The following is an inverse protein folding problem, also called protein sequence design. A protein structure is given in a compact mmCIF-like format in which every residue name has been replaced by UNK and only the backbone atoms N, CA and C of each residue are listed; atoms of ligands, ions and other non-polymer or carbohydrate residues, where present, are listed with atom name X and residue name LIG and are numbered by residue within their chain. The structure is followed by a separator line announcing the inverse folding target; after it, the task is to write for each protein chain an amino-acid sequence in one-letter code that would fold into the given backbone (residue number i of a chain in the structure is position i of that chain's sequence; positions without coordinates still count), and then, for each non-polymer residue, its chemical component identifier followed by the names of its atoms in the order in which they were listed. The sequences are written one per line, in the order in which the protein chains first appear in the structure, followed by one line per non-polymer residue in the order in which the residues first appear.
data_IF_883592257190
#
_entry.id   IF_883592257190
#
_cell.length_a   1.000
_cell.length_b   1.000
_cell.length_c   1.000
_cell.angle_alpha   90.00
_cell.angle_beta   90.00
_cell.angle_gamma   90.00
#
_symmetry.space_group_name_H-M   'P 1'
#
loop_
_entity.id
_entity.type
_entity.pdbx_description
1 polymer ?
#
# COMPACT_ATOMS: atom_id res chain seq x y z
N UNK A 1 -29.27 -10.82 -18.45
CA UNK A 1 -29.17 -9.87 -18.39
C UNK A 1 -28.46 -9.57 -17.13
N UNK A 2 -27.35 -8.69 -16.58
CA UNK A 2 -26.79 -8.49 -15.00
C UNK A 2 -27.13 -6.85 -14.77
N UNK A 3 -28.32 -6.66 -13.97
CA UNK A 3 -28.67 -6.42 -13.02
C UNK A 3 -27.31 -4.79 -12.71
N UNK A 4 -26.85 -3.67 -13.12
CA UNK A 4 -25.84 -3.35 -12.67
C UNK A 4 -27.15 -2.07 -11.28
N UNK A 5 -26.87 -2.80 -10.46
CA UNK A 5 -27.98 -2.72 -9.38
C UNK A 5 -27.13 -1.27 -8.89
N UNK A 6 -27.29 -0.11 -8.59
CA UNK A 6 -26.82 1.24 -7.91
C UNK A 6 -26.99 0.46 -6.78
N UNK A 7 -26.38 -0.15 -5.52
CA UNK A 7 -25.69 0.14 -4.49
C UNK A 7 -26.25 1.40 -3.85
N UNK A 8 -27.07 1.71 -2.86
CA UNK A 8 -27.34 2.69 -1.53
C UNK A 8 -26.56 1.83 -0.56
N UNK A 9 -25.21 2.58 -0.79
CA UNK A 9 -24.72 2.47 0.92
C UNK A 9 -24.51 3.64 1.71
N UNK A 10 -25.14 3.43 3.20
CA UNK A 10 -25.46 4.39 4.01
C UNK A 10 -24.27 4.21 4.96
N UNK A 11 -23.64 2.85 5.47
CA UNK A 11 -22.72 3.53 6.09
C UNK A 11 -21.62 2.33 5.89
N UNK A 12 -20.49 2.02 7.14
CA UNK A 12 -19.18 1.09 6.27
C UNK A 12 -19.70 -0.17 6.14
N UNK A 13 -20.30 -0.70 7.27
CA UNK A 13 -20.79 -2.38 6.99
C UNK A 13 -21.46 -2.51 5.71
N UNK A 14 -22.21 -1.62 4.71
CA UNK A 14 -22.73 -2.11 3.53
C UNK A 14 -21.52 -1.93 2.65
N UNK A 15 -20.59 -1.05 2.72
CA UNK A 15 -19.21 -1.05 2.25
C UNK A 15 -18.33 -2.19 2.00
N UNK A 16 -18.45 -2.99 3.50
CA UNK A 16 -17.85 -3.70 4.13
C UNK A 16 -18.46 -5.31 3.03
N UNK A 17 -19.99 -5.76 3.11
CA UNK A 17 -20.42 -6.55 2.35
C UNK A 17 -20.24 -6.18 0.70
N UNK A 18 -20.39 -4.95 0.27
CA UNK A 18 -19.92 -5.03 -0.84
C UNK A 18 -18.87 -5.29 -1.49
N UNK A 19 -17.60 -5.18 -1.07
CA UNK A 19 -16.19 -4.92 -0.97
C UNK A 19 -16.11 -6.51 -0.72
N UNK A 20 -17.03 -7.46 0.07
CA UNK A 20 -17.24 -8.64 0.30
C UNK A 20 -17.02 -9.85 -0.81
N UNK A 21 -18.08 -9.55 -1.96
CA UNK A 21 -18.59 -9.71 -3.01
C UNK A 21 -17.49 -10.12 -4.01
N UNK A 22 -16.15 -9.39 -3.77
CA UNK A 22 -15.11 -9.81 -4.82
C UNK A 22 -14.28 -10.62 -4.53
N UNK A 23 -13.43 -10.88 -5.06
CA UNK A 23 -12.42 -12.06 -4.69
C UNK A 23 -11.39 -11.22 -3.92
N UNK A 24 -10.59 -12.05 -3.50
CA UNK A 24 -9.54 -11.32 -1.58
C UNK A 24 -8.31 -10.37 -3.17
N UNK A 25 -8.03 -11.10 -3.88
CA UNK A 25 -7.30 -10.29 -4.83
C UNK A 25 -8.11 -8.70 -5.00
N UNK A 26 -8.99 -8.90 -5.59
CA UNK A 26 -10.13 -7.60 -6.23
C UNK A 26 -10.17 -6.98 -4.54
N UNK A 27 -10.54 -7.35 -3.87
CA UNK A 27 -10.51 -7.01 -2.61
C UNK A 27 -9.60 -5.89 -2.34
N UNK A 28 -8.65 -6.70 -2.00
CA UNK A 28 -7.41 -5.86 -1.93
C UNK A 28 -6.88 -4.59 -2.99
N UNK A 29 -7.20 -4.57 -3.94
CA UNK A 29 -6.83 -3.67 -5.89
C UNK A 29 -7.53 -2.66 -5.11
N UNK A 30 -8.71 -2.69 -4.68
CA UNK A 30 -9.87 -1.53 -4.51
C UNK A 30 -8.79 -0.75 -2.89
N UNK A 31 -9.09 -1.80 -1.87
CA UNK A 31 -8.15 -1.12 -0.58
C UNK A 31 -7.30 -0.31 -0.97
N UNK A 32 -6.00 -0.92 -1.78
CA UNK A 32 -5.37 -0.28 -2.50
C UNK A 32 -5.00 1.34 -3.17
N UNK A 33 -5.85 1.27 -4.10
CA UNK A 33 -6.35 2.33 -4.66
C UNK A 33 -7.12 3.53 -3.92
N UNK A 34 -7.72 3.06 -2.88
CA UNK A 34 -8.46 4.39 -2.09
C UNK A 34 -6.96 4.33 -0.94
N UNK A 35 -6.52 3.92 -0.41
CA UNK A 35 -5.44 3.65 0.27
C UNK A 35 -4.23 5.19 -0.12
N UNK A 36 -3.98 4.42 -1.74
CA UNK A 36 -2.79 5.25 -1.71
C UNK A 36 -3.52 6.92 -2.64
N UNK A 37 -4.75 6.78 -2.91
CA UNK A 37 -5.07 8.43 -3.22
C UNK A 37 -5.30 8.83 -1.53
N UNK A 38 -6.04 8.84 -0.71
CA UNK A 38 -5.95 9.51 0.45
C UNK A 38 -4.51 9.47 0.99
N UNK A 39 -3.31 8.96 1.07
CA UNK A 39 -1.87 8.85 1.80
C UNK A 39 -1.38 10.11 0.64
N UNK A 40 -1.93 10.75 -0.62
CA UNK A 40 -1.04 11.61 -1.69
C UNK A 40 -1.12 12.98 -0.59
N UNK A 41 -2.04 13.58 -0.07
CA UNK A 41 -1.92 14.69 0.76
C UNK A 41 -1.08 14.26 2.07
N UNK A 42 -0.79 13.49 2.82
CA UNK A 42 0.10 13.61 3.52
C UNK A 42 1.73 13.46 2.78
N UNK A 43 1.97 12.61 1.74
CA UNK A 43 2.90 12.43 1.00
C UNK A 43 3.15 14.05 0.80
N UNK A 44 2.58 14.73 -0.07
CA UNK A 44 2.81 15.94 -0.63
C UNK A 44 2.80 17.16 0.33
N UNK A 45 2.49 17.08 1.96
CA UNK A 45 2.42 18.10 3.24
C UNK A 45 4.20 17.56 3.39
N UNK A 46 4.49 16.04 3.31
CA UNK A 46 5.53 15.68 4.18
C UNK A 46 6.85 16.27 2.83
N UNK A 47 6.28 16.46 1.72
CA UNK A 47 7.40 16.86 0.64
C UNK A 47 7.68 18.61 1.42
N UNK A 48 6.26 19.10 1.58
CA UNK A 48 6.36 21.06 1.75
C UNK A 48 7.60 21.21 2.87
N UNK A 49 7.23 20.12 3.81
CA UNK A 49 7.85 20.13 5.12
C UNK A 49 9.19 19.77 5.27
N UNK A 50 9.59 18.83 4.28
CA UNK A 50 11.09 18.34 4.17
C UNK A 50 11.93 19.69 3.97
N UNK A 51 13.07 19.47 4.71
CA UNK A 51 14.27 20.42 4.48
C UNK A 51 14.97 20.12 3.40
N UNK A 52 15.07 21.76 3.10
CA UNK A 52 15.79 21.93 1.47
C UNK A 52 17.31 22.34 1.42
N UNK A 53 18.08 21.40 1.07
CA UNK A 53 19.19 21.76 0.54
C UNK A 53 19.21 21.76 -1.32
N UNK A 54 19.82 20.52 -1.94
CA UNK A 54 20.20 19.77 -2.95
C UNK A 54 18.37 19.63 -3.61
N UNK A 55 17.55 19.47 -2.32
CA UNK A 55 16.33 18.64 -2.67
C UNK A 55 16.33 17.17 -2.87
N UNK A 56 17.06 16.41 -2.37
CA UNK A 56 17.31 15.00 -2.69
C UNK A 56 16.18 14.19 -1.48
N UNK A 57 16.20 14.89 -0.03
CA UNK A 57 15.04 14.45 0.72
C UNK A 57 14.07 14.69 0.44
N UNK A 58 13.35 15.68 -0.18
CA UNK A 58 12.04 16.15 -0.84
C UNK A 58 11.49 15.28 -2.02
N UNK A 59 12.65 14.82 -2.83
CA UNK A 59 12.18 14.30 -3.98
C UNK A 59 11.99 12.57 -3.62
N UNK A 60 12.80 12.24 -2.67
CA UNK A 60 12.84 10.77 -1.94
C UNK A 60 11.58 10.50 -1.98
N UNK A 61 10.86 11.93 -0.87
CA UNK A 61 9.16 11.25 -0.26
C UNK A 61 8.49 10.58 -1.29
N UNK A 62 8.15 9.17 -0.71
CA UNK A 62 7.35 8.39 -1.86
C UNK A 62 6.04 7.77 -1.05
N UNK A 63 5.28 7.08 -2.06
CA UNK A 63 3.76 6.73 -1.19
C UNK A 63 3.78 5.32 -2.14
N UNK A 64 4.34 4.19 -1.24
CA UNK A 64 3.99 2.64 -1.55
C UNK A 64 3.27 1.91 -1.59
N UNK A 65 2.93 0.65 -2.13
CA UNK A 65 2.58 -0.53 -1.85
C UNK A 65 3.01 -1.17 -0.67
N UNK A 66 2.74 -1.41 0.53
CA UNK A 66 3.28 -2.73 1.08
C UNK A 66 3.17 -3.94 0.83
N UNK A 67 3.64 -4.41 0.05
CA UNK A 67 3.74 -5.62 -0.88
C UNK A 67 3.70 -6.75 0.74
N UNK A 68 2.74 -7.50 0.75
CA UNK A 68 2.86 -8.41 2.25
C UNK A 68 3.43 -9.45 1.80
N UNK A 69 4.45 -9.95 3.04
CA UNK A 69 5.36 -11.04 2.68
C UNK A 69 5.49 -12.37 1.46
N UNK A 70 6.49 -12.11 0.85
CA UNK A 70 6.42 -12.93 -0.39
C UNK A 70 6.68 -14.38 0.28
N UNK A 71 5.42 -15.00 1.12
CA UNK A 71 6.33 -16.46 1.42
C UNK A 71 6.66 -17.69 1.00
N UNK A 72 5.68 -17.87 -0.45
CA UNK A 72 5.95 -18.51 -1.67
C UNK A 72 7.28 -18.28 -2.17
N UNK A 73 7.64 -17.40 -2.30
CA UNK A 73 9.40 -16.58 -3.04
C UNK A 73 10.02 -16.65 -2.40
N UNK A 74 10.06 -16.71 -1.03
CA UNK A 74 10.64 -16.74 0.25
C UNK A 74 11.44 -18.35 0.40
N UNK A 75 10.09 -19.13 0.22
CA UNK A 75 9.96 -20.89 0.65
C UNK A 75 10.59 -21.09 -0.67
N UNK A 76 10.58 -21.14 -1.84
CA UNK A 76 10.94 -21.31 -3.21
C UNK A 76 12.51 -20.80 -3.08
N UNK A 77 13.07 -19.71 -2.59
CA UNK A 77 14.38 -19.05 -2.54
C UNK A 77 15.19 -20.00 -1.65
N UNK A 78 14.35 -20.39 -0.62
CA UNK A 78 15.12 -21.11 0.23
C UNK A 78 15.36 -22.33 0.10
N UNK A 79 14.57 -23.22 -0.60
CA UNK A 79 14.86 -24.55 -1.01
C UNK A 79 15.94 -24.50 -2.40
N UNK A 80 15.92 -23.49 -3.16
CA UNK A 80 16.75 -23.57 -4.37
C UNK A 80 18.64 -23.62 -3.63
N UNK A 81 18.27 -22.61 -2.52
CA UNK A 81 19.90 -22.26 -2.33
C UNK A 81 20.27 -23.46 -0.97
N UNK A 82 19.15 -24.10 -0.61
CA UNK A 82 19.57 -25.78 0.26
C UNK A 82 19.92 -26.39 -0.86
N UNK A 83 19.58 -26.95 -2.31
CA UNK A 83 20.01 -27.72 -3.25
C UNK A 83 18.66 -28.48 -3.89
N UNK A 84 17.83 -28.25 -3.67
CA UNK A 84 16.43 -28.54 -3.65
C UNK A 84 16.00 -28.80 -5.12
N UNK A 85 14.68 -29.40 -5.56
CA UNK A 85 14.65 -29.01 -7.37
C UNK A 85 13.88 -27.94 -7.27
N UNK A 86 13.51 -28.13 -8.58
CA UNK A 86 12.60 -26.75 -8.94
C UNK A 86 11.00 -27.35 -8.72
N UNK A 87 10.61 -29.00 -9.01
CA UNK A 87 9.77 -29.30 -8.23
C UNK A 87 9.56 -28.88 -6.49
N UNK A 88 10.42 -29.55 -5.87
CA UNK A 88 10.48 -29.01 -4.36
C UNK A 88 10.02 -27.89 -4.01
N UNK A 89 10.96 -26.98 -4.77
CA UNK A 89 10.79 -25.58 -4.49
C UNK A 89 9.24 -25.26 -4.87
N UNK A 90 8.71 -25.20 -6.24
CA UNK A 90 7.33 -25.42 -6.13
C UNK A 90 6.97 -25.55 -5.27
N UNK A 91 6.17 -26.84 -4.43
CA UNK A 91 5.92 -27.59 -3.59
C UNK A 91 5.93 -26.70 -1.82
N UNK A 92 7.50 -26.73 -2.28
CA UNK A 92 7.06 -25.31 -1.17
C UNK A 92 6.86 -24.00 -1.01
N UNK A 93 6.76 -23.55 -2.34
CA UNK A 93 6.12 -22.27 -2.31
C UNK A 93 4.82 -22.19 -2.45
N UNK A 94 4.09 -23.15 -2.62
CA UNK A 94 2.28 -23.59 -2.40
C UNK A 94 2.36 -23.83 -1.55
N UNK A 95 2.83 -25.07 -0.37
CA UNK A 95 2.53 -25.17 0.97
C UNK A 95 2.98 -23.41 1.57
N UNK A 96 3.89 -23.06 1.31
CA UNK A 96 4.12 -21.53 2.08
C UNK A 96 2.57 -20.82 2.02
N UNK A 97 2.28 -20.24 0.52
CA UNK A 97 1.18 -19.62 -0.05
C UNK A 97 0.14 -20.18 0.75
N UNK A 98 -0.02 -21.47 0.95
CA UNK A 98 -1.38 -21.63 1.74
C UNK A 98 -1.97 -21.83 2.85
N UNK A 99 -0.43 -21.52 3.75
CA UNK A 99 -0.27 -21.46 5.23
C UNK A 99 -0.42 -20.00 5.41
N UNK A 100 -0.68 -18.87 4.77
CA UNK A 100 -0.73 -17.65 4.50
C UNK A 100 -2.23 -17.12 3.72
N UNK A 101 -2.80 -17.60 3.25
CA UNK A 101 -3.97 -17.74 2.33
C UNK A 101 -4.73 -17.82 3.83
N UNK A 102 -5.77 -16.93 3.12
CA UNK A 102 -6.57 -16.37 4.07
C UNK A 102 -6.24 -15.75 5.37
N UNK A 103 -5.10 -15.04 5.52
CA UNK A 103 -5.03 -14.07 6.65
C UNK A 103 -5.97 -12.58 5.66
N UNK A 104 -6.47 -12.24 6.68
CA UNK A 104 -7.37 -10.92 5.71
C UNK A 104 -6.81 -9.96 4.66
N UNK A 105 -7.57 -9.69 3.86
CA UNK A 105 -6.97 -8.84 2.37
C UNK A 105 -6.96 -7.03 3.34
N UNK A 106 -5.62 -7.57 3.94
CA UNK A 106 -5.19 -5.87 4.12
C UNK A 106 -4.53 -5.56 3.09
N UNK A 107 -4.79 -4.28 2.97
CA UNK A 107 -3.90 -3.17 1.98
C UNK A 107 -3.04 -2.31 2.69
N UNK A 108 -1.68 -2.28 2.92
CA UNK A 108 -0.89 -1.65 3.45
C UNK A 108 -0.36 -0.40 2.49
N UNK A 109 -0.08 0.95 2.86
CA UNK A 109 0.21 1.76 1.96
C UNK A 109 1.19 2.45 2.82
N UNK A 110 2.32 2.96 2.83
CA UNK A 110 3.55 3.42 3.26
C UNK A 110 3.88 4.97 2.84
N UNK A 111 4.11 5.91 3.11
CA UNK A 111 4.75 7.50 3.38
C UNK A 111 5.99 6.93 3.51
N UNK A 112 7.06 6.91 2.83
CA UNK A 112 8.63 6.79 3.16
C UNK A 112 8.98 7.89 2.47
N UNK A 113 10.68 8.27 3.37
CA UNK A 113 11.49 8.69 2.89
C UNK A 113 12.54 7.87 2.23
N UNK A 114 13.21 8.00 0.96
CA UNK A 114 14.29 7.07 0.78
C UNK A 114 15.84 7.32 0.57
N UNK A 115 15.83 8.86 0.90
CA UNK A 115 17.39 9.45 0.99
C UNK A 115 18.05 8.96 2.10
N UNK A 116 18.99 8.23 2.39
CA UNK A 116 19.87 7.63 3.71
C UNK A 116 19.42 8.48 4.49
N UNK A 117 20.29 9.97 4.38
CA UNK A 117 20.22 10.76 5.77
C UNK A 117 19.04 11.46 6.08
N UNK A 118 17.54 10.65 5.64
CA UNK A 118 16.32 11.07 6.16
C UNK A 118 15.86 10.97 7.41
N UNK A 119 16.07 9.93 8.38
CA UNK A 119 16.14 9.63 9.29
C UNK A 119 16.89 10.50 10.22
N UNK A 120 18.18 11.36 10.11
CA UNK A 120 18.91 12.18 10.66
C UNK A 120 18.05 13.19 10.74
N UNK A 121 17.71 13.79 9.45
CA UNK A 121 16.64 14.86 9.27
C UNK A 121 15.43 15.03 10.03
N UNK A 122 14.97 13.81 10.58
CA UNK A 122 13.50 13.91 11.15
C UNK A 122 13.48 13.29 12.49
N UNK A 123 15.15 13.00 12.96
CA UNK A 123 14.92 13.09 14.57
C UNK A 123 15.86 13.52 15.04
N UNK A 124 17.16 14.28 14.12
CA UNK A 124 18.28 14.70 14.66
C UNK A 124 19.15 13.42 15.02
N UNK A 125 20.80 14.10 14.92
CA UNK A 125 21.72 12.96 15.72
C UNK A 125 22.84 13.62 16.25
N UNK A 126 24.35 13.23 16.74
CA UNK A 126 24.88 13.68 17.00
C UNK A 126 26.01 13.50 16.11
N UNK A 127 26.88 14.69 16.03
CA UNK A 127 27.86 14.56 14.45
C UNK A 127 29.49 15.35 15.45
N UNK A 128 30.06 14.93 14.83
CA UNK A 128 31.65 14.86 15.35
C UNK A 128 32.42 16.19 14.09
N UNK A 129 32.78 17.08 14.43
CA UNK A 129 33.38 17.88 13.57
C UNK A 129 34.93 18.56 14.19
N UNK A 130 36.12 18.18 13.32
CA UNK A 130 37.35 18.71 14.12
C UNK A 130 37.75 17.99 15.57
N UNK A 131 37.11 16.90 15.44
CA UNK A 131 37.44 16.28 17.03
C UNK A 131 36.18 16.72 18.07
N UNK A 132 35.54 17.59 17.82
CA UNK A 132 34.24 18.18 18.74
C UNK A 132 33.12 17.29 18.21
N UNK A 133 31.94 16.85 19.35
CA UNK A 133 30.96 16.27 19.35
C UNK A 133 29.81 17.52 19.28
N UNK A 134 28.85 17.46 18.68
CA UNK A 134 28.14 18.46 18.97
C UNK A 134 26.45 17.78 18.45
N UNK A 135 25.34 18.22 18.72
CA UNK A 135 24.10 17.84 18.85
C UNK A 135 23.72 18.61 17.25
N UNK A 136 23.04 18.01 16.58
CA UNK A 136 22.22 18.47 15.38
C UNK A 136 20.82 18.37 15.50
N UNK A 137 20.04 19.45 15.97
CA UNK A 137 18.70 18.97 16.11
C UNK A 137 17.67 18.47 14.92
N UNK A 138 16.59 17.89 15.20
CA UNK A 138 15.88 17.29 13.83
C UNK A 138 15.14 18.28 13.22
N UNK A 139 14.22 17.82 11.95
CA UNK A 139 13.79 18.85 11.60
C UNK A 139 12.07 18.11 11.07
N UNK A 140 11.42 17.77 12.05
CA UNK A 140 10.83 16.88 11.65
C UNK A 140 9.74 16.70 10.27
N UNK A 141 9.42 16.37 9.67
CA UNK A 141 8.49 16.67 8.02
C UNK A 141 7.55 15.71 8.31
N UNK A 142 7.78 14.23 8.67
CA UNK A 142 6.78 13.27 8.45
C UNK A 142 5.59 13.21 9.64
N UNK A 143 5.64 12.89 10.46
CA UNK A 143 5.10 13.51 11.63
C UNK A 143 4.23 14.62 11.24
N UNK A 144 4.38 15.47 11.50
CA UNK A 144 3.91 16.52 11.49
C UNK A 144 3.02 16.96 9.93
N UNK A 145 3.34 15.82 9.05
CA UNK A 145 2.59 15.86 8.02
C UNK A 145 1.26 14.85 8.20
N UNK A 146 1.52 14.15 8.47
CA UNK A 146 0.65 12.90 9.20
C UNK A 146 -0.59 13.58 10.00
N UNK A 147 -0.27 14.40 10.80
CA UNK A 147 -1.39 15.06 11.70
C UNK A 147 -1.57 16.34 10.98
N UNK A 148 -1.41 16.70 10.30
CA UNK A 148 -1.89 18.43 9.61
C UNK A 148 -2.64 17.19 8.33
N UNK A 149 -2.91 16.23 7.81
CA UNK A 149 -4.08 15.59 6.86
C UNK A 149 -4.61 14.44 7.51
N UNK A 150 -4.33 14.01 8.42
CA UNK A 150 -5.05 12.46 8.54
C UNK A 150 -6.77 12.39 8.76
N UNK A 151 -7.28 13.66 9.25
CA UNK A 151 -8.70 14.02 9.09
C UNK A 151 -9.33 13.96 7.45
N UNK A 152 -8.45 14.51 6.69
CA UNK A 152 -8.84 14.75 5.20
C UNK A 152 -8.54 13.23 4.36
N UNK A 153 -7.32 12.64 4.80
CA UNK A 153 -7.00 11.49 4.08
C UNK A 153 -8.32 10.04 5.00
N UNK A 154 -8.62 10.35 6.14
CA UNK A 154 -9.99 9.53 6.20
C UNK A 154 -11.03 10.10 5.32
N UNK A 155 -11.49 11.32 5.43
CA UNK A 155 -12.41 11.65 4.46
C UNK A 155 -12.44 11.16 3.00
N UNK A 156 -11.13 11.49 2.34
CA UNK A 156 -10.73 11.00 1.21
C UNK A 156 -11.24 9.15 1.20
N UNK A 157 -10.20 8.75 2.25
CA UNK A 157 -11.07 7.11 2.06
C UNK A 157 -12.60 7.09 2.01
N UNK A 158 -13.08 7.54 2.78
CA UNK A 158 -14.71 7.40 3.20
C UNK A 158 -15.89 7.49 1.31
N UNK A 159 -15.20 8.87 1.04
CA UNK A 159 -15.83 9.25 -0.22
C UNK A 159 -15.40 8.61 -1.64
N UNK A 160 -14.38 7.95 -1.47
CA UNK A 160 -13.56 7.32 -2.95
C UNK A 160 -13.78 5.97 -2.25
N UNK A 161 -14.13 4.70 -1.25
CA UNK A 161 -14.31 3.92 -1.41
C UNK A 161 -15.60 3.26 -2.08
N UNK A 162 -16.68 3.84 -2.25
CA UNK A 162 -17.67 3.56 -2.63
C UNK A 162 -17.64 3.66 -4.51
N UNK A 163 -17.26 4.84 -4.51
CA UNK A 163 -17.21 4.88 -5.82
C UNK A 163 -15.85 3.78 -6.31
N UNK A 164 -14.60 3.55 -5.94
CA UNK A 164 -13.81 2.52 -6.29
C UNK A 164 -14.24 0.57 -6.44
N UNK A 165 -15.16 0.95 -5.63
CA UNK A 165 -16.57 -0.35 -5.60
C UNK A 165 -17.22 -0.69 -6.67
N UNK A 166 -17.92 0.45 -6.91
CA UNK A 166 -18.61 0.77 -8.11
C UNK A 166 -17.99 0.53 -9.18
N UNK A 167 -16.84 1.05 -9.57
CA UNK A 167 -16.14 1.30 -10.68
C UNK A 167 -15.60 -0.18 -10.56
N UNK A 168 -15.01 -0.89 -9.70
CA UNK A 168 -14.79 -2.41 -9.62
C UNK A 168 -15.56 -3.53 -10.19
N UNK A 169 -16.84 -2.93 -9.38
CA UNK A 169 -18.25 -4.26 -10.24
C UNK A 169 -18.69 -4.06 -11.71
N UNK A 170 -18.63 -3.07 -12.13
CA UNK A 170 -18.46 -2.65 -13.55
C UNK A 170 -17.56 -3.33 -14.73
N UNK A 171 -16.31 -3.17 -14.04
CA UNK A 171 -15.08 -3.99 -14.65
C UNK A 171 -15.02 -5.46 -15.05
N UNK A 172 -15.00 -6.03 -13.26
CA UNK A 172 -15.63 -7.27 -12.96
C UNK A 172 -16.72 -7.69 -13.92
N UNK A 173 -17.92 -7.19 -14.07
CA UNK A 173 -19.20 -7.73 -15.00
C UNK A 173 -18.51 -7.46 -16.36
N UNK A 174 -18.08 -6.51 -16.73
CA UNK A 174 -17.56 -6.41 -18.07
C UNK A 174 -16.27 -7.34 -18.75
N UNK A 175 -15.42 -7.52 -17.67
CA UNK A 175 -14.50 -9.26 -17.98
C UNK A 175 -15.29 -10.48 -18.26
N UNK A 176 -16.42 -10.80 -17.46
CA UNK A 176 -17.56 -11.55 -17.04
C UNK A 176 -17.67 -11.88 -18.14
N UNK A 177 -18.96 -10.85 -18.94
CA UNK A 177 -19.97 -10.85 -20.17
C UNK A 177 -18.61 -10.82 -21.26
N UNK A 178 -17.31 -10.49 -21.69
CA UNK A 178 -16.23 -10.57 -22.54
C UNK A 178 -15.90 -11.93 -22.68
N UNK A 179 -15.25 -12.64 -21.75
CA UNK A 179 -15.38 -14.32 -21.25
C UNK A 179 -16.39 -14.95 -22.27
N UNK A 180 -17.46 -14.79 -21.47
CA UNK A 180 -19.29 -15.54 -22.13
C UNK A 180 -18.95 -15.11 -23.64
N UNK A 181 -18.66 -14.24 -24.11
CA UNK A 181 -18.88 -13.91 -25.59
C UNK A 181 -17.54 -14.21 -26.86
N UNK A 182 -16.22 -14.41 -26.27
CA UNK A 182 -15.23 -14.72 -26.90
C UNK A 182 -14.85 -16.28 -26.56
N UNK A 183 -15.88 -17.21 -25.84
CA UNK A 183 -15.53 -18.26 -25.76
C UNK A 183 -17.05 -19.49 -26.24
N UNK A 184 -17.29 -18.54 -27.42
CA UNK A 184 -18.35 -19.36 -28.46
C UNK A 184 -17.98 -19.36 -30.19
#
# INVERSE_FOLDING_TARGET
MALIAKMKVEGLADLEKALGQFSKATQRGVLTRVLKKAAKPIENMARNLAPVDSGELRDSIETVVVRGNNAGKAAFASTMRDGGTRADAAAAAHAANAKVAGRGTSATVRVRATAPHAHLAEYGHMATKDGHEFRVDGQPYMGPALRAEDDRAVRVMAADLKTEIEKTARRVAKRAAKKAAGNG
#
